data_IF_475388454579
#
_entry.id   IF_475388454579
#
_cell.length_a   1.000
_cell.length_b   1.000
_cell.length_c   1.000
_cell.angle_alpha   90.00
_cell.angle_beta   90.00
_cell.angle_gamma   90.00
#
_symmetry.space_group_name_H-M   'P 1'
#
loop_
_entity.id
_entity.type
_entity.pdbx_description
1 polymer ?
#
# COMPACT_ATOMS: atom_id res chain seq x y z
N UNK A 1 4.20 -15.51 -14.18
CA UNK A 1 3.05 -14.99 -13.13
C UNK A 1 3.77 -14.95 -11.57
N UNK A 2 4.04 -13.61 -11.51
CA UNK A 2 4.09 -13.70 -10.03
C UNK A 2 2.30 -13.70 -9.42
N UNK A 3 2.86 -14.83 -8.57
CA UNK A 3 1.38 -15.12 -7.86
C UNK A 3 1.76 -14.22 -6.10
N UNK A 4 0.84 -13.38 -6.10
CA UNK A 4 1.13 -12.35 -4.61
C UNK A 4 0.33 -13.71 -3.69
N UNK A 5 1.03 -13.56 -2.20
CA UNK A 5 0.28 -14.65 -1.05
C UNK A 5 -0.35 -13.35 -0.46
N UNK A 6 -0.30 -12.10 -0.93
CA UNK A 6 -0.88 -11.44 0.35
C UNK A 6 -2.67 -11.58 0.27
N UNK A 7 -3.37 -12.13 -0.37
CA UNK A 7 -4.53 -12.41 -0.54
C UNK A 7 -4.69 -13.57 0.46
N UNK A 8 -3.93 -14.24 0.99
CA UNK A 8 -4.30 -15.41 2.22
C UNK A 8 -4.38 -14.75 2.99
N UNK A 9 -4.36 -13.34 3.46
CA UNK A 9 -4.87 -12.74 4.58
C UNK A 9 -6.15 -11.62 4.62
N UNK A 10 -6.56 -12.22 3.49
CA UNK A 10 -8.08 -11.84 3.40
C UNK A 10 -8.81 -12.58 3.76
N UNK A 11 -10.22 -12.23 4.25
CA UNK A 11 -10.96 -12.92 4.77
C UNK A 11 -11.58 -14.36 3.81
N UNK A 12 -11.73 -14.07 2.92
CA UNK A 12 -11.53 -15.37 2.09
C UNK A 12 -10.28 -16.39 2.41
N UNK A 13 -9.17 -16.03 2.08
CA UNK A 13 -8.01 -16.79 2.66
C UNK A 13 -7.57 -17.08 3.85
N UNK A 14 -8.42 -16.48 4.90
CA UNK A 14 -8.30 -16.53 6.12
C UNK A 14 -9.05 -18.09 6.52
N UNK A 15 -10.70 -17.80 6.13
CA UNK A 15 -11.30 -19.20 5.94
C UNK A 15 -10.96 -20.08 5.20
N UNK A 16 -10.56 -20.07 3.98
CA UNK A 16 -10.03 -21.50 3.39
C UNK A 16 -8.68 -22.33 4.08
N UNK A 17 -7.60 -21.14 4.66
CA UNK A 17 -6.72 -22.01 5.85
C UNK A 17 -7.34 -22.19 7.03
N UNK A 18 -8.37 -21.87 7.63
CA UNK A 18 -8.72 -22.48 8.81
C UNK A 18 -9.79 -24.14 8.14
N UNK A 19 -10.46 -24.00 7.70
CA UNK A 19 -10.92 -25.14 6.56
C UNK A 19 -10.11 -26.17 6.67
N UNK A 20 -8.82 -25.83 5.92
CA UNK A 20 -7.91 -26.76 5.60
C UNK A 20 -7.23 -27.60 7.05
N UNK A 21 -7.36 -26.43 7.93
CA UNK A 21 -6.35 -26.98 9.13
C UNK A 21 -7.50 -27.50 9.78
N UNK A 22 -8.61 -27.75 10.12
CA UNK A 22 -9.53 -28.48 10.57
C UNK A 22 -9.44 -29.74 9.73
N UNK A 23 -9.43 -29.76 8.46
CA UNK A 23 -9.22 -31.23 7.86
C UNK A 23 -8.39 -31.81 7.96
N UNK A 24 -6.74 -31.22 8.30
CA UNK A 24 -5.63 -31.79 8.71
C UNK A 24 -5.67 -32.49 9.99
N UNK A 25 -6.65 -31.63 11.07
CA UNK A 25 -6.23 -32.03 12.64
C UNK A 25 -7.33 -33.18 12.45
N UNK A 26 -8.10 -33.34 11.77
CA UNK A 26 -9.11 -34.73 12.00
C UNK A 26 -8.57 -35.43 10.96
N UNK A 27 -7.30 -35.75 10.54
CA UNK A 27 -6.99 -36.50 9.51
C UNK A 27 -7.47 -36.93 8.09
N UNK A 28 -8.08 -36.19 7.64
CA UNK A 28 -8.69 -35.91 6.65
C UNK A 28 -8.28 -36.14 5.48
N UNK A 29 -7.08 -34.91 5.27
CA UNK A 29 -6.25 -34.39 4.93
C UNK A 29 -4.75 -34.83 4.93
N UNK A 30 -3.78 -34.53 4.26
CA UNK A 30 -2.29 -34.72 4.43
C UNK A 30 -1.95 -33.39 4.14
N UNK A 31 -1.21 -32.34 5.29
CA UNK A 31 -0.60 -31.09 5.24
C UNK A 31 -0.08 -31.05 3.82
N UNK A 32 1.06 -31.90 3.22
CA UNK A 32 1.14 -31.60 1.59
C UNK A 32 0.46 -31.26 1.06
N UNK A 33 -0.87 -31.62 1.27
CA UNK A 33 -2.02 -31.35 0.44
C UNK A 33 -2.41 -30.21 0.31
N UNK A 34 -2.91 -29.82 1.95
CA UNK A 34 -3.21 -28.69 2.16
C UNK A 34 -2.56 -27.36 1.56
N UNK A 35 -1.33 -26.98 1.39
CA UNK A 35 -0.02 -26.56 1.08
C UNK A 35 -0.40 -26.34 -0.31
N UNK A 36 -0.68 -27.60 -1.00
CA UNK A 36 -1.14 -27.49 -2.90
C UNK A 36 -2.32 -26.92 -2.77
N UNK A 37 -3.29 -27.08 -2.07
CA UNK A 37 -4.65 -26.43 -1.99
C UNK A 37 -4.35 -25.20 -2.44
N UNK A 38 -3.81 -24.31 -0.70
CA UNK A 38 -2.77 -22.43 -0.63
C UNK A 38 -2.02 -22.21 -2.10
N UNK A 39 -1.35 -23.38 -2.44
CA UNK A 39 -0.47 -22.43 -4.11
C UNK A 39 -1.50 -22.31 -4.43
N UNK A 40 -2.46 -23.16 -4.71
CA UNK A 40 -3.18 -23.08 -5.93
C UNK A 40 -4.18 -21.98 -6.03
N UNK A 41 -4.77 -21.67 -4.69
CA UNK A 41 -5.74 -20.62 -4.45
C UNK A 41 -4.95 -19.32 -5.11
N UNK A 42 -3.75 -18.91 -4.80
CA UNK A 42 -3.22 -17.78 -4.89
C UNK A 42 -3.08 -17.51 -6.65
N UNK A 43 -3.01 -18.56 -6.95
CA UNK A 43 -2.93 -18.57 -8.51
C UNK A 43 -4.84 -17.87 -9.04
N UNK A 44 -5.53 -18.90 -8.81
CA UNK A 44 -7.15 -18.62 -9.06
C UNK A 44 -7.22 -17.34 -8.66
N UNK A 45 -7.26 -16.40 -7.10
CA UNK A 45 -7.14 -15.36 -7.07
C UNK A 45 -7.05 -14.15 -7.94
N UNK A 46 -5.88 -14.49 -8.13
CA UNK A 46 -5.10 -13.30 -9.08
C UNK A 46 -5.84 -13.22 -10.46
N UNK A 47 -5.74 -14.62 -10.93
CA UNK A 47 -6.24 -14.57 -12.25
C UNK A 47 -7.76 -14.09 -12.44
N UNK A 48 -8.81 -13.98 -11.27
CA UNK A 48 -10.22 -14.14 -11.07
C UNK A 48 -10.39 -12.38 -10.89
N UNK A 49 -9.27 -11.85 -9.92
CA UNK A 49 -9.75 -10.23 -10.00
C UNK A 49 -9.00 -9.61 -11.12
N UNK A 50 -7.74 -9.80 -11.78
CA UNK A 50 -7.94 -9.22 -12.94
C UNK A 50 -8.79 -9.62 -14.27
N UNK A 51 -9.32 -10.73 -14.51
CA UNK A 51 -10.09 -10.94 -15.26
C UNK A 51 -11.97 -10.81 -15.22
N UNK A 52 -11.94 -10.57 -13.97
CA UNK A 52 -13.29 -10.39 -13.74
C UNK A 52 -13.83 -9.64 -13.35
N UNK A 53 -13.29 -8.64 -12.37
CA UNK A 53 -13.62 -7.47 -11.58
C UNK A 53 -13.03 -6.20 -12.13
N UNK A 54 -13.74 -5.07 -13.13
CA UNK A 54 -13.83 -3.92 -13.77
C UNK A 54 -14.56 -2.99 -13.14
N UNK A 55 -14.87 -3.36 -11.72
CA UNK A 55 -15.53 -2.15 -10.99
C UNK A 55 -14.10 -1.35 -10.62
N UNK A 56 -14.04 0.05 -10.53
CA UNK A 56 -13.11 1.30 -9.72
C UNK A 56 -14.16 1.76 -9.02
N UNK A 57 -12.76 1.98 -8.12
CA UNK A 57 -13.70 2.81 -6.81
C UNK A 57 -12.38 3.90 -6.74
N UNK A 58 -13.06 5.06 -6.20
CA UNK A 58 -12.37 6.34 -5.68
C UNK A 58 -12.10 6.31 -3.74
N UNK A 59 -10.54 6.69 -3.59
CA UNK A 59 -10.51 6.96 -2.42
C UNK A 59 -9.97 8.42 -1.84
N UNK A 60 -10.56 8.91 -0.92
CA UNK A 60 -10.36 10.26 -0.57
C UNK A 60 -10.19 10.10 0.67
N UNK A 61 -9.19 10.49 1.26
CA UNK A 61 -8.72 10.76 3.06
C UNK A 61 -7.64 11.48 3.46
N UNK A 62 -7.16 11.32 4.61
CA UNK A 62 -5.89 11.52 5.34
C UNK A 62 -4.67 10.90 5.27
N UNK A 63 -3.46 10.64 5.12
CA UNK A 63 -2.74 9.91 4.85
C UNK A 63 -1.72 9.97 6.49
N UNK A 64 -1.74 9.04 7.24
CA UNK A 64 -0.99 8.94 8.48
C UNK A 64 0.02 8.73 8.83
N UNK A 65 0.64 7.31 7.76
CA UNK A 65 1.80 7.01 7.79
C UNK A 65 1.63 5.89 5.84
N UNK A 66 2.96 5.99 5.98
CA UNK A 66 3.40 5.24 4.90
C UNK A 66 4.81 4.35 4.74
N UNK A 67 4.72 3.51 4.13
CA UNK A 67 6.25 3.13 3.72
C UNK A 67 6.48 1.64 2.24
N UNK A 68 7.15 1.75 1.88
CA UNK A 68 7.60 1.01 0.86
C UNK A 68 9.34 0.05 1.32
N UNK A 69 8.76 -0.93 1.40
CA UNK A 69 10.20 -1.87 1.27
C UNK A 69 9.37 -3.32 0.79
N UNK A 70 10.47 -3.86 0.32
CA UNK A 70 10.55 -4.80 -0.79
C UNK A 70 9.59 -4.77 -2.18
N UNK A 71 9.75 -3.94 -2.57
CA UNK A 71 8.36 -3.50 -3.63
C UNK A 71 6.96 -3.92 -3.26
N UNK A 72 6.94 -3.47 -2.20
CA UNK A 72 5.29 -3.56 -1.09
C UNK A 72 4.88 -1.90 -0.63
N UNK A 73 4.39 -1.14 -1.26
CA UNK A 73 3.15 -0.33 -0.58
C UNK A 73 2.60 -0.40 0.73
N UNK A 74 2.81 0.26 1.66
CA UNK A 74 1.78 0.08 2.58
C UNK A 74 1.54 1.51 3.06
N UNK A 75 0.31 2.11 2.77
CA UNK A 75 -0.42 3.08 3.79
C UNK A 75 -1.47 2.80 5.02
N UNK A 76 -1.32 3.65 5.64
CA UNK A 76 -2.39 4.16 6.55
C UNK A 76 -2.82 5.36 6.47
N UNK A 77 -4.63 5.06 6.48
CA UNK A 77 -5.12 6.78 6.32
C UNK A 77 -6.80 6.59 7.13
N UNK A 78 -6.29 7.83 7.58
CA UNK A 78 -7.87 8.22 7.84
C UNK A 78 -8.97 8.90 7.79
N UNK A 79 -9.64 8.56 8.17
CA UNK A 79 -11.18 9.62 7.63
C UNK A 79 -11.05 9.17 6.32
N UNK A 80 -11.37 8.07 5.85
CA UNK A 80 -11.56 7.94 4.24
C UNK A 80 -12.86 7.63 3.99
N UNK A 81 -13.18 8.43 2.63
CA UNK A 81 -14.29 8.02 1.87
C UNK A 81 -13.66 7.29 0.72
N UNK A 82 -14.67 6.53 0.63
CA UNK A 82 -14.36 5.11 -0.40
C UNK A 82 -15.87 5.62 -1.36
N UNK A 83 -15.72 5.94 -2.75
CA UNK A 83 -16.51 6.27 -3.32
C UNK A 83 -16.63 4.84 -4.60
N UNK A 84 -18.02 4.21 -4.84
CA UNK A 84 -17.77 3.50 -6.17
C UNK A 84 -19.24 3.91 -6.93
N UNK A 85 -19.50 3.79 -7.98
CA UNK A 85 -20.48 4.12 -8.95
C UNK A 85 -22.03 4.69 -8.80
N UNK A 86 -22.05 3.82 -7.62
CA UNK A 86 -23.70 4.01 -6.98
C UNK A 86 -23.44 4.32 -5.35
N UNK A 87 -22.44 4.41 -4.51
CA UNK A 87 -22.48 4.47 -3.44
C UNK A 87 -21.15 5.28 -2.39
N UNK A 88 -21.07 5.86 -1.53
CA UNK A 88 -20.35 6.28 -1.17
C UNK A 88 -20.44 5.15 0.33
N UNK A 89 -19.11 5.03 0.56
CA UNK A 89 -18.82 4.71 1.98
C UNK A 89 -17.81 5.63 2.86
N UNK A 90 -17.79 5.73 4.49
CA UNK A 90 -16.73 6.29 5.09
C UNK A 90 -16.14 5.41 5.88
N UNK A 91 -15.01 5.69 6.39
CA UNK A 91 -14.42 4.73 6.99
C UNK A 91 -13.43 5.24 7.86
N UNK A 92 -12.77 4.94 9.65
CA UNK A 92 -12.56 5.91 10.40
C UNK A 92 -10.89 5.80 9.81
N UNK A 93 -10.84 4.67 9.65
CA UNK A 93 -9.10 4.18 9.31
C UNK A 93 -8.95 3.31 8.41
N UNK A 94 -7.97 3.18 7.27
CA UNK A 94 -7.90 1.93 6.09
C UNK A 94 -6.61 2.05 6.34
N UNK A 95 -5.90 0.72 6.39
CA UNK A 95 -5.08 -0.05 5.52
C UNK A 95 -4.54 -0.63 3.92
N UNK A 96 -3.94 0.14 3.24
CA UNK A 96 -4.03 -0.40 2.13
C UNK A 96 -2.55 -0.89 1.96
N UNK A 97 -2.47 -2.64 1.12
CA UNK A 97 -0.85 -3.05 1.46
C UNK A 97 -0.78 -3.73 -0.47
N UNK A 98 0.19 -2.82 -1.14
CA UNK A 98 0.02 -2.91 -2.79
C UNK A 98 1.57 -3.31 -2.92
N UNK A 99 1.49 -4.49 -3.92
CA UNK A 99 2.74 -4.87 -4.22
C UNK A 99 3.00 -4.90 -5.92
N UNK A 100 4.29 -4.52 -6.34
CA UNK A 100 3.65 -4.40 -7.94
C UNK A 100 3.20 -5.06 -8.81
N UNK A 101 2.63 -4.64 -9.46
CA UNK A 101 1.18 -4.97 -10.67
C UNK A 101 2.15 -5.49 -11.51
N UNK A 102 2.25 -6.57 -12.31
CA UNK A 102 2.69 -6.76 -13.76
C UNK A 102 1.98 -6.65 -15.13
N UNK A 103 1.91 -4.94 -14.85
CA UNK A 103 1.81 -4.52 -16.63
C UNK A 103 1.36 -3.03 -16.69
N UNK A 104 2.22 -2.11 -16.10
CA UNK A 104 2.34 -0.76 -17.38
C UNK A 104 3.86 -1.19 -17.73
N UNK A 105 4.25 -1.59 -18.57
CA UNK A 105 5.64 -0.99 -19.08
C UNK A 105 5.86 0.70 -18.90
N UNK A 106 6.42 0.47 -17.83
CA UNK A 106 7.38 1.66 -17.45
C UNK A 106 8.53 1.96 -18.91
N UNK A 107 8.38 2.99 -19.94
CA UNK A 107 9.19 2.94 -20.71
C UNK A 107 10.90 3.43 -20.10
N UNK A 108 11.43 2.12 -19.74
CA UNK A 108 12.82 1.64 -19.45
C UNK A 108 13.18 2.90 -20.47
N UNK A 109 13.95 4.14 -20.15
CA UNK A 109 15.19 4.96 -20.54
C UNK A 109 16.10 4.35 -19.98
N UNK A 110 16.54 3.37 -20.70
CA UNK A 110 17.77 2.87 -20.71
C UNK A 110 19.02 4.54 -21.01
N UNK A 111 19.76 4.11 -20.63
CA UNK A 111 20.58 5.24 -19.88
C UNK A 111 21.53 5.35 -21.81
N UNK A 112 21.56 5.93 -22.28
CA UNK A 112 22.50 6.16 -23.60
C UNK A 112 21.79 7.97 -23.93
N UNK A 113 23.09 9.08 -23.75
CA UNK A 113 23.06 10.60 -23.83
C UNK A 113 21.96 10.93 -24.47
N UNK A 114 21.21 11.99 -24.54
CA UNK A 114 20.33 12.80 -25.33
C UNK A 114 18.86 13.47 -24.33
N UNK A 115 19.41 15.11 -24.39
CA UNK A 115 18.05 15.44 -23.79
C UNK A 115 16.87 15.72 -24.38
N UNK A 116 16.04 14.81 -23.24
CA UNK A 116 14.77 15.28 -23.26
C UNK A 116 14.17 15.55 -21.81
N UNK A 117 13.70 16.97 -22.33
CA UNK A 117 12.78 17.90 -21.40
C UNK A 117 11.43 17.26 -21.37
N UNK A 118 10.94 17.74 -19.65
CA UNK A 118 9.76 16.81 -19.03
C UNK A 118 8.99 17.81 -19.39
N UNK A 119 7.65 17.17 -20.02
CA UNK A 119 6.58 18.49 -20.42
C UNK A 119 5.91 18.07 -19.22
N UNK A 120 6.03 19.42 -18.20
CA UNK A 120 5.30 19.89 -16.86
C UNK A 120 3.93 20.28 -17.31
N UNK A 121 2.44 19.12 -17.32
CA UNK A 121 1.72 20.23 -17.23
C UNK A 121 1.21 21.09 -15.81
N UNK A 122 1.70 22.26 -15.77
CA UNK A 122 1.46 23.25 -15.36
C UNK A 122 -0.07 23.54 -14.98
N UNK A 123 -0.58 23.29 -14.10
CA UNK A 123 -2.05 23.97 -13.83
C UNK A 123 -1.79 25.04 -12.89
N UNK A 124 -1.93 26.11 -14.10
CA UNK A 124 -1.73 27.37 -13.10
C UNK A 124 -2.96 27.69 -12.50
N UNK A 125 -3.33 27.89 -10.75
CA UNK A 125 -3.72 28.28 -10.26
C UNK A 125 -3.39 28.08 -8.80
N UNK A 126 -2.43 27.79 -7.96
CA UNK A 126 -2.45 28.36 -6.82
C UNK A 126 -1.48 29.28 -6.28
N UNK A 127 -1.76 29.77 -5.54
CA UNK A 127 -1.03 30.84 -5.26
C UNK A 127 -0.07 30.47 -4.29
N UNK A 128 0.82 30.99 -3.94
CA UNK A 128 2.38 30.60 -3.47
C UNK A 128 2.62 31.28 -1.79
N UNK A 129 2.66 30.70 -1.27
CA UNK A 129 3.00 31.07 0.12
C UNK A 129 4.69 30.77 -0.06
N UNK A 130 5.27 32.13 0.20
CA UNK A 130 6.53 32.41 0.49
C UNK A 130 7.70 31.46 1.90
N UNK A 131 8.60 30.99 1.48
CA UNK A 131 9.18 30.80 2.09
C UNK A 131 10.21 31.79 3.18
N UNK A 132 10.15 31.32 4.60
CA UNK A 132 10.78 32.28 5.83
C UNK A 132 12.03 32.51 5.05
N UNK A 133 12.99 34.54 5.26
CA UNK A 133 13.84 34.34 5.02
C UNK A 133 14.67 33.72 6.31
N UNK A 134 16.11 33.06 6.19
CA UNK A 134 16.72 33.30 6.50
C UNK A 134 17.73 34.77 6.90
N UNK A 135 18.12 34.92 8.13
CA UNK A 135 19.07 35.94 8.76
C UNK A 135 18.68 36.98 9.82
N UNK A 136 18.97 36.25 10.87
CA UNK A 136 20.01 36.79 11.56
C UNK A 136 20.41 36.30 13.04
N UNK A 137 21.81 36.29 13.39
CA UNK A 137 22.36 35.25 14.21
C UNK A 137 21.94 36.22 15.97
N UNK A 138 21.51 35.66 16.97
CA UNK A 138 22.54 35.86 17.80
C UNK A 138 21.85 35.61 19.65
N UNK A 139 22.42 35.00 20.10
CA UNK A 139 22.11 34.82 21.81
C UNK A 139 21.36 33.55 22.44
N UNK A 140 22.05 32.72 22.67
CA UNK A 140 22.65 31.96 23.83
C UNK A 140 21.49 31.55 24.54
N UNK A 141 21.43 29.72 25.21
CA UNK A 141 21.03 29.01 26.47
C UNK A 141 21.33 27.62 26.10
N UNK A 142 22.51 26.63 27.12
CA UNK A 142 22.38 25.62 26.99
C UNK A 142 21.44 24.65 27.34
N UNK A 143 21.85 23.50 27.05
CA UNK A 143 21.24 22.65 27.61
C UNK A 143 21.28 22.02 29.44
N UNK A 144 20.62 21.93 29.51
CA UNK A 144 20.70 21.16 30.85
C UNK A 144 19.99 19.89 31.69
N UNK A 145 20.39 19.04 31.37
CA UNK A 145 20.19 17.31 32.49
C UNK A 145 20.13 17.87 33.48
N UNK A 146 19.02 16.63 34.20
CA UNK A 146 18.49 17.50 35.53
C UNK A 146 19.45 16.31 36.56
N UNK A 147 19.39 16.98 37.46
CA UNK A 147 19.20 16.27 39.17
C UNK A 147 20.11 16.56 39.97
N UNK A 148 20.22 16.96 41.22
CA UNK A 148 19.95 16.23 42.20
C UNK A 148 19.78 17.78 43.69
N UNK A 149 19.46 17.00 44.65
CA UNK A 149 19.23 17.01 46.04
C UNK A 149 19.26 18.30 46.73
N UNK A 150 18.11 18.44 47.25
CA UNK A 150 18.64 18.11 49.15
C UNK A 150 16.72 18.36 49.77
#
# INVERSE_FOLDING_TARGET
>A
MTYHQMYRRTTLGNTLQEALDEMVQHKLLQEKTALKVIQKFDQCISVALAKRVKNRLSLRGHLNTYRFCDNVWTFVMNDVEIKDSSSIMTVDKIKIVACEGKSAKQPQTAAAGGAVKPAVLVNADRPKMAPPADGDEDQRGPYLSGGESE
#
